data_IF_582690995455
#
_entry.id   IF_582690995455
#
_cell.length_a   1.000
_cell.length_b   1.000
_cell.length_c   1.000
_cell.angle_alpha   90.00
_cell.angle_beta   90.00
_cell.angle_gamma   90.00
#
_symmetry.space_group_name_H-M   'P 1'
#
loop_
_entity.id
_entity.type
_entity.pdbx_description
1 polymer ?
#
# COMPACT_ATOMS: atom_id res chain seq x y z
N UNK A 1 -2.77 25.64 -10.69
CA UNK A 1 -2.99 24.48 -9.82
C UNK A 1 -3.19 23.63 -10.84
N UNK A 2 -4.75 23.33 -11.14
CA UNK A 2 -5.28 22.47 -11.78
C UNK A 2 -4.42 22.02 -13.05
N UNK A 3 -4.29 23.17 -13.72
CA UNK A 3 -3.56 23.03 -15.06
C UNK A 3 -2.14 22.39 -14.87
N UNK A 4 -1.45 22.41 -13.69
CA UNK A 4 0.11 21.47 -13.88
C UNK A 4 -0.35 20.15 -13.68
N UNK A 5 -1.22 20.05 -12.94
CA UNK A 5 -2.14 18.25 -12.94
C UNK A 5 -2.35 17.75 -13.98
N UNK A 6 -2.92 18.10 -14.77
CA UNK A 6 -3.98 18.28 -16.18
C UNK A 6 -2.12 17.47 -17.68
N UNK A 7 -1.32 19.05 -17.33
CA UNK A 7 -0.47 18.97 -18.41
C UNK A 7 0.81 17.60 -18.08
N UNK A 8 0.42 16.93 -16.64
CA UNK A 8 1.67 16.13 -16.15
C UNK A 8 1.25 14.72 -16.81
N UNK A 9 -0.06 14.42 -17.10
CA UNK A 9 -0.23 13.24 -16.94
C UNK A 9 -1.46 13.26 -18.28
N UNK A 10 -0.95 13.58 -19.29
CA UNK A 10 -1.74 13.51 -20.71
C UNK A 10 -3.11 12.30 -20.68
N UNK A 11 -3.81 12.75 -20.68
CA UNK A 11 -5.17 11.84 -21.12
C UNK A 11 -6.00 11.45 -20.09
N UNK A 12 -5.45 10.84 -18.68
CA UNK A 12 -6.01 10.37 -17.48
C UNK A 12 -7.32 11.28 -17.16
N UNK A 13 -7.20 12.16 -17.09
CA UNK A 13 -8.80 13.19 -17.24
C UNK A 13 -9.37 13.30 -18.27
N UNK A 14 -9.49 12.98 -19.34
CA UNK A 14 -9.78 12.76 -20.78
C UNK A 14 -11.38 12.10 -20.28
N UNK A 15 -12.68 12.25 -20.55
CA UNK A 15 -13.79 12.09 -20.25
C UNK A 15 -14.13 12.04 -18.92
N UNK A 16 -13.37 12.42 -17.78
CA UNK A 16 -14.35 12.54 -16.64
C UNK A 16 -15.04 13.93 -16.26
N UNK A 17 -16.22 13.78 -16.19
CA UNK A 17 -17.15 15.07 -15.11
C UNK A 17 -16.00 15.89 -14.74
N UNK A 18 -16.34 17.55 -15.38
CA UNK A 18 -15.85 18.43 -14.53
C UNK A 18 -15.96 18.64 -13.25
N UNK A 19 -17.30 18.10 -12.20
CA UNK A 19 -17.35 17.76 -10.66
C UNK A 19 -16.68 16.36 -10.79
N UNK A 20 -15.92 15.40 -10.60
CA UNK A 20 -15.08 14.72 -10.43
C UNK A 20 -13.77 14.68 -9.16
N UNK A 21 -14.58 14.86 -7.89
CA UNK A 21 -13.30 15.29 -7.19
C UNK A 21 -11.92 14.32 -7.64
N UNK A 22 -10.42 14.86 -7.10
CA UNK A 22 -9.45 14.46 -7.44
C UNK A 22 -8.59 14.83 -5.88
N UNK A 23 -7.83 13.71 -6.20
CA UNK A 23 -6.97 13.99 -5.15
C UNK A 23 -5.55 15.01 -5.44
N UNK A 24 -5.33 15.96 -5.00
CA UNK A 24 -3.95 16.68 -5.20
C UNK A 24 -3.08 16.40 -4.68
N UNK A 25 -1.95 15.96 -4.97
CA UNK A 25 -0.57 15.52 -3.99
C UNK A 25 0.85 16.67 -4.40
N UNK A 26 1.47 16.69 -4.17
CA UNK A 26 3.14 17.56 -4.19
C UNK A 26 3.35 16.40 -5.66
N UNK A 27 4.24 17.12 -6.29
CA UNK A 27 5.34 15.87 -6.85
C UNK A 27 6.44 15.52 -6.31
N UNK A 28 6.63 14.12 -6.19
CA UNK A 28 7.63 13.45 -5.46
C UNK A 28 8.66 12.51 -5.85
N UNK A 29 10.05 12.71 -5.89
CA UNK A 29 10.78 11.97 -6.47
C UNK A 29 11.03 10.51 -5.84
N UNK A 30 10.58 9.54 -6.17
CA UNK A 30 10.33 7.67 -5.57
C UNK A 30 11.48 7.39 -6.40
N UNK A 31 12.53 7.05 -5.50
CA UNK A 31 13.77 6.09 -6.31
C UNK A 31 13.92 5.13 -6.44
N UNK A 32 13.36 3.85 -5.46
CA UNK A 32 12.76 2.89 -5.39
C UNK A 32 11.43 3.03 -4.78
N UNK A 33 10.58 1.62 -5.42
CA UNK A 33 9.56 1.21 -4.58
C UNK A 33 9.21 0.05 -4.33
N UNK A 34 8.47 -0.60 -3.15
CA UNK A 34 8.72 -1.58 -2.15
C UNK A 34 7.03 -2.20 -2.07
N UNK A 35 7.17 -3.18 -2.39
CA UNK A 35 5.72 -3.87 -1.51
C UNK A 35 5.93 -5.29 -0.23
N UNK A 36 5.41 -4.95 0.66
CA UNK A 36 5.38 -5.32 2.07
C UNK A 36 4.75 -6.21 2.12
N UNK A 37 4.83 -7.52 1.57
CA UNK A 37 3.30 -8.40 2.49
C UNK A 37 3.25 -9.16 3.98
N UNK A 38 2.00 -8.38 4.48
CA UNK A 38 1.52 -8.94 5.57
C UNK A 38 0.57 -10.02 5.80
N UNK A 39 1.09 -10.90 6.77
CA UNK A 39 0.10 -11.56 7.18
C UNK A 39 -0.34 -12.03 8.55
N UNK A 40 -1.52 -11.35 9.22
CA UNK A 40 -1.56 -11.83 10.52
C UNK A 40 -0.98 -10.33 11.57
N UNK A 41 -0.61 -9.75 11.00
CA UNK A 41 0.03 -8.31 11.51
C UNK A 41 1.59 -8.63 11.39
N UNK A 42 2.34 -10.08 10.78
CA UNK A 42 3.44 -10.39 10.67
C UNK A 42 4.28 -10.08 9.34
N UNK A 43 5.15 -9.37 8.61
CA UNK A 43 5.68 -8.98 7.40
C UNK A 43 6.42 -10.13 6.67
N UNK A 44 5.88 -11.16 5.51
CA UNK A 44 6.33 -12.39 5.47
C UNK A 44 7.42 -12.33 4.16
N UNK A 45 7.30 -11.02 3.51
CA UNK A 45 8.46 -10.62 2.88
C UNK A 45 7.86 -9.16 1.80
N UNK A 46 9.52 -8.51 1.78
CA UNK A 46 9.49 -7.42 0.63
C UNK A 46 10.40 -7.60 -0.42
N UNK A 47 9.57 -6.90 -1.50
CA UNK A 47 9.83 -7.28 -2.89
C UNK A 47 9.86 -6.06 -3.29
N UNK A 48 11.32 -5.16 -3.89
CA UNK A 48 11.20 -4.02 -4.66
C UNK A 48 10.68 -4.39 -6.19
N UNK A 49 9.87 -3.87 -6.48
CA UNK A 49 9.25 -3.62 -7.91
C UNK A 49 9.46 -2.43 -8.44
N UNK A 50 9.85 -1.36 -8.26
CA UNK A 50 10.23 -0.31 -9.39
C UNK A 50 11.88 0.22 -8.67
N UNK A 51 12.68 1.06 -9.70
CA UNK A 51 13.70 1.65 -9.15
C UNK A 51 14.73 1.36 -9.08
N UNK A 52 15.94 2.26 -8.68
CA UNK A 52 16.92 1.08 -8.45
C UNK A 52 17.56 2.47 -7.43
N UNK A 53 18.08 1.83 -5.85
CA UNK A 53 18.49 2.85 -4.92
C UNK A 53 18.43 1.85 -3.57
N UNK A 54 18.17 3.11 -2.70
CA UNK A 54 18.45 3.18 -1.17
C UNK A 54 17.35 1.75 -0.78
N UNK A 55 17.40 1.13 0.12
CA UNK A 55 16.75 0.21 0.93
C UNK A 55 15.68 0.85 2.32
N UNK A 56 14.62 0.31 2.17
CA UNK A 56 13.88 0.56 2.67
C UNK A 56 14.37 1.36 4.15
N UNK A 57 14.15 1.72 5.28
CA UNK A 57 14.42 2.03 6.78
C UNK A 57 13.03 0.74 7.01
N UNK A 58 13.48 -0.35 8.11
CA UNK A 58 12.76 -1.12 8.23
C UNK A 58 11.80 -0.48 9.86
N UNK A 59 12.66 0.77 10.63
CA UNK A 59 11.76 0.96 11.83
C UNK A 59 10.59 1.60 10.90
N UNK A 60 9.99 2.39 10.36
CA UNK A 60 9.22 3.13 9.61
C UNK A 60 8.43 1.80 9.49
N UNK A 61 8.50 0.95 8.14
CA UNK A 61 7.57 -0.25 8.04
C UNK A 61 7.27 -1.24 9.26
N UNK A 62 7.67 -1.26 9.91
CA UNK A 62 7.51 -2.11 11.75
C UNK A 62 6.54 -1.11 12.19
N UNK A 63 6.71 0.17 12.38
CA UNK A 63 6.15 0.92 12.76
C UNK A 63 4.41 0.95 12.22
N UNK A 64 4.44 1.06 10.86
CA UNK A 64 3.16 1.51 9.84
C UNK A 64 2.51 0.19 10.04
N UNK A 65 2.73 -0.85 9.92
CA UNK A 65 2.42 -2.70 10.33
C UNK A 65 1.97 -2.44 11.73
N UNK A 66 2.51 -2.49 12.87
CA UNK A 66 2.07 -2.19 14.04
C UNK A 66 0.55 -1.01 14.15
N UNK A 67 0.83 -0.31 13.97
CA UNK A 67 -0.07 0.87 13.44
C UNK A 67 -1.30 0.55 12.94
N UNK A 68 -1.20 -0.01 12.01
CA UNK A 68 -2.31 -0.63 10.92
C UNK A 68 -3.05 -1.21 11.77
N UNK A 69 -1.96 -2.07 12.63
CA UNK A 69 -2.62 -3.69 12.90
C UNK A 69 -3.27 -3.55 14.51
N UNK A 70 -3.39 -2.57 14.92
CA UNK A 70 -3.97 -1.54 15.69
C UNK A 70 -4.64 -1.05 15.40
N UNK A 71 -5.34 -0.80 14.11
CA UNK A 71 -6.63 0.50 14.20
C UNK A 71 -7.97 -0.29 13.94
N UNK A 72 -9.19 0.59 13.93
CA UNK A 72 -10.04 -0.35 13.91
C UNK A 72 -10.08 -0.85 12.50
N UNK A 73 -9.99 -0.38 11.56
CA UNK A 73 -9.42 -0.31 10.18
C UNK A 73 -8.91 -1.91 9.61
N UNK A 74 -7.78 -1.73 10.46
CA UNK A 74 -6.29 -2.87 9.94
C UNK A 74 -6.94 -4.03 10.84
N UNK A 75 -7.95 -4.01 11.93
CA UNK A 75 -8.10 -5.11 12.29
C UNK A 75 -8.41 -6.42 12.08
N UNK A 76 -9.22 -6.55 11.21
CA UNK A 76 -10.04 -7.73 9.88
C UNK A 76 -9.25 -7.81 8.73
N UNK A 77 -7.59 -7.09 8.56
CA UNK A 77 -7.16 -7.31 7.61
C UNK A 77 -5.82 -8.15 7.87
N UNK A 78 -6.00 -9.46 7.71
CA UNK A 78 -5.20 -10.61 7.94
C UNK A 78 -4.29 -10.83 6.87
N UNK A 79 -4.57 -10.36 5.79
CA UNK A 79 -3.49 -10.13 4.69
C UNK A 79 -3.75 -8.87 3.75
N UNK A 80 -3.32 -8.61 3.61
CA UNK A 80 -2.69 -7.49 3.09
C UNK A 80 -0.99 -6.64 2.42
N UNK A 81 -1.04 -5.78 1.16
CA UNK A 81 0.48 -4.94 0.63
C UNK A 81 0.07 -4.11 1.56
N UNK A 82 1.54 -3.44 1.72
CA UNK A 82 2.05 -1.82 2.05
C UNK A 82 2.89 -1.50 0.79
N UNK A 83 2.72 -0.73 0.22
CA UNK A 83 3.56 -0.06 -0.79
C UNK A 83 4.16 1.07 -0.06
N UNK A 84 5.69 1.08 -0.35
CA UNK A 84 6.84 2.11 0.57
C UNK A 84 7.29 2.38 -0.67
N UNK A 85 7.70 3.95 -0.39
CA UNK A 85 8.73 4.44 -1.68
C UNK A 85 9.92 4.99 -0.66
N UNK A 86 11.45 5.15 -1.52
CA UNK A 86 12.03 5.64 -0.81
C UNK A 86 12.11 6.71 -1.56
N UNK A 87 11.91 8.17 -0.88
CA UNK A 87 12.32 9.08 -1.42
C UNK A 87 12.48 10.22 -0.91
N UNK A 88 13.64 10.71 -1.97
CA UNK A 88 14.70 12.30 -1.78
C UNK A 88 13.82 13.04 -1.11
N UNK A 89 14.34 13.48 -0.64
CA UNK A 89 14.42 15.00 0.70
C UNK A 89 15.10 15.76 0.14
N UNK A 90 14.11 16.98 -0.14
CA UNK A 90 14.93 18.32 -0.71
C UNK A 90 15.35 18.79 -0.09
N UNK A 91 16.79 19.11 0.31
CA UNK A 91 17.57 19.63 1.29
C UNK A 91 17.58 21.18 0.60
N UNK A 92 18.13 22.05 1.84
CA UNK A 92 18.36 23.58 1.08
C UNK A 92 19.86 23.56 0.33
N UNK A 93 19.86 24.85 -0.32
CA UNK A 93 21.15 24.74 -1.06
C UNK A 93 22.19 24.51 -0.22
N UNK A 94 23.38 23.48 -0.92
CA UNK A 94 24.10 22.61 -0.17
C UNK A 94 24.41 21.77 0.76
N UNK A 95 23.33 21.16 1.25
CA UNK A 95 23.29 19.87 1.69
C UNK A 95 23.36 18.46 1.21
N UNK A 96 24.10 17.29 2.18
CA UNK A 96 24.06 15.92 1.58
C UNK A 96 22.60 15.31 1.20
N UNK A 97 22.08 14.62 0.16
CA UNK A 97 21.15 13.78 -0.18
C UNK A 97 20.91 13.37 0.98
N UNK A 98 19.45 13.68 1.59
CA UNK A 98 19.04 12.90 2.53
C UNK A 98 17.69 12.24 1.91
N UNK A 99 17.43 10.58 2.18
CA UNK A 99 16.61 10.12 1.81
C UNK A 99 15.83 9.23 2.84
N UNK A 100 14.33 9.75 2.62
CA UNK A 100 13.19 8.93 3.62
C UNK A 100 12.31 7.83 3.13
N UNK A 101 11.99 7.07 4.28
CA UNK A 101 10.89 5.87 4.06
C UNK A 101 9.51 6.55 3.93
N UNK A 102 8.58 6.49 2.80
CA UNK A 102 7.63 6.81 3.30
C UNK A 102 6.16 5.68 2.78
N UNK A 103 5.40 5.43 3.40
CA UNK A 103 3.97 4.56 3.24
C UNK A 103 3.35 5.45 2.03
N UNK A 104 3.17 4.23 0.71
CA UNK A 104 1.80 4.84 -0.49
C UNK A 104 0.92 4.70 -0.44
N UNK A 105 0.86 3.20 0.01
CA UNK A 105 -0.97 2.92 -0.22
C UNK A 105 -0.61 1.91 0.70
N UNK A 106 -2.03 1.01 1.31
CA UNK A 106 -2.05 -0.11 1.75
C UNK A 106 -3.38 -0.86 0.81
N UNK A 107 -2.78 -1.94 0.36
CA UNK A 107 -3.94 -3.09 -0.63
C UNK A 107 -4.28 -4.14 0.16
N UNK A 108 -5.46 -4.04 -0.04
CA UNK A 108 -6.24 -5.60 0.19
C UNK A 108 -5.90 -6.60 -0.24
N UNK A 109 -5.43 -7.59 0.19
CA UNK A 109 -4.53 -8.93 0.11
C UNK A 109 -5.39 -9.89 -0.65
N UNK A 110 -6.75 -9.54 -1.38
CA UNK A 110 -7.66 -10.70 -1.88
C UNK A 110 -7.73 -10.37 -3.47
N UNK A 111 -6.62 -9.64 -3.97
CA UNK A 111 -6.47 -9.53 -5.30
C UNK A 111 -5.24 -8.76 -5.24
N UNK A 112 -4.10 -9.36 -4.62
CA UNK A 112 -2.79 -8.27 -4.41
C UNK A 112 -1.88 -9.00 -5.81
N UNK A 113 -1.21 -8.29 -5.98
CA UNK A 113 -0.39 -8.77 -7.41
C UNK A 113 0.65 -9.48 -6.29
N UNK A 114 1.36 -10.57 -7.19
CA UNK A 114 2.41 -11.30 -6.79
C UNK A 114 3.65 -10.53 -7.53
N UNK A 115 4.54 -10.31 -7.13
CA UNK A 115 5.66 -9.77 -7.26
C UNK A 115 7.30 -10.42 -7.09
N UNK A 116 7.99 -10.25 -7.55
CA UNK A 116 9.10 -11.19 -7.75
C UNK A 116 10.00 -11.15 -6.47
N UNK A 117 10.45 -12.54 -5.56
CA UNK A 117 10.51 -12.08 -4.36
C UNK A 117 10.06 -12.40 -3.23
N UNK A 118 8.58 -12.83 -3.33
CA UNK A 118 8.02 -13.47 -2.34
C UNK A 118 7.77 -14.58 -3.01
N UNK A 119 7.84 -16.03 -1.58
CA UNK A 119 8.28 -17.38 -2.06
C UNK A 119 6.76 -17.86 -2.28
N UNK A 120 6.43 -19.04 -2.88
CA UNK A 120 4.70 -19.20 -3.14
C UNK A 120 4.37 -19.35 -1.84
N UNK A 121 4.51 -19.94 -0.65
CA UNK A 121 4.02 -20.01 0.49
C UNK A 121 3.63 -18.95 0.93
N UNK A 122 3.96 -18.05 0.81
CA UNK A 122 3.43 -16.83 1.98
C UNK A 122 2.74 -16.10 1.09
N UNK A 123 2.78 -15.69 0.16
CA UNK A 123 1.98 -15.43 -1.16
C UNK A 123 0.45 -16.23 -1.03
N UNK A 124 0.35 -17.56 -0.54
CA UNK A 124 -0.45 -18.47 -0.40
C UNK A 124 -1.47 -18.37 1.02
N UNK A 125 -0.45 -18.01 1.64
CA UNK A 125 -0.55 -17.77 3.26
C UNK A 125 -1.58 -16.45 3.54
N UNK A 126 -0.97 -15.46 2.61
CA UNK A 126 -1.81 -14.25 3.15
C UNK A 126 -3.11 -14.35 1.98
N UNK A 127 -3.20 -15.00 0.81
CA UNK A 127 -4.46 -15.44 0.02
C UNK A 127 -5.27 -15.65 1.07
N UNK A 128 -4.99 -17.18 1.61
CA UNK A 128 -5.67 -17.86 2.53
C UNK A 128 -6.41 -17.06 3.91
N UNK A 129 -5.44 -16.33 4.51
CA UNK A 129 -5.68 -15.53 5.37
C UNK A 129 -6.88 -14.61 5.45
N UNK A 130 -6.51 -14.10 3.97
CA UNK A 130 -7.42 -12.67 3.48
C UNK A 130 -9.05 -13.02 3.35
N UNK A 131 -9.16 -14.04 2.55
CA UNK A 131 -9.91 -14.58 2.07
C UNK A 131 -10.97 -15.38 3.07
N UNK A 132 -10.48 -15.94 3.80
CA UNK A 132 -11.35 -16.67 5.21
C UNK A 132 -11.59 -15.90 6.14
N UNK A 133 -11.20 -14.64 5.92
CA UNK A 133 -11.96 -13.34 7.13
C UNK A 133 -12.93 -12.94 6.11
N UNK A 134 -13.17 -12.56 4.87
CA UNK A 134 -13.94 -12.23 3.82
C UNK A 134 -14.83 -13.36 4.02
N UNK A 135 -14.61 -14.92 3.84
CA UNK A 135 -16.28 -15.23 3.36
C UNK A 135 -16.56 -15.97 4.95
N UNK A 136 -15.63 -15.51 6.29
CA UNK A 136 -16.24 -15.87 7.62
C UNK A 136 -17.24 -14.57 8.03
N UNK A 137 -16.71 -13.54 7.80
CA UNK A 137 -17.86 -12.30 7.62
C UNK A 137 -19.24 -12.60 6.80
N UNK A 138 -19.21 -12.85 5.68
CA UNK A 138 -20.42 -12.88 4.90
C UNK A 138 -21.74 -14.33 5.54
N UNK A 139 -20.74 -15.32 5.87
CA UNK A 139 -21.76 -16.52 6.81
C UNK A 139 -22.41 -15.91 7.65
N UNK A 140 -21.75 -15.17 8.77
CA UNK A 140 -22.08 -14.00 10.34
C UNK A 140 -23.43 -13.27 9.65
N UNK A 141 -23.09 -12.24 8.70
CA UNK A 141 -24.12 -11.59 7.83
C UNK A 141 -25.66 -12.60 7.68
N UNK A 142 -25.66 -13.02 6.78
CA UNK A 142 -26.66 -14.59 6.48
C UNK A 142 -27.38 -15.07 7.57
N UNK A 143 -26.54 -15.58 8.93
CA UNK A 143 -27.02 -16.23 10.12
C UNK A 143 -28.09 -15.24 10.97
N UNK A 144 -27.46 -13.67 11.15
CA UNK A 144 -28.41 -12.81 11.67
C UNK A 144 -29.79 -11.78 10.68
N UNK A 145 -29.93 -12.64 9.80
CA UNK A 145 -30.88 -12.27 8.20
C UNK A 145 -31.97 -13.46 8.24
N UNK A 146 -31.74 -14.81 8.88
CA UNK A 146 -32.74 -15.82 9.19
C UNK A 146 -33.22 -15.87 10.86
N UNK A 147 -33.13 -15.09 11.80
CA UNK A 147 -33.32 -14.62 12.92
C UNK A 147 -34.87 -13.35 12.74
N UNK A 148 -35.74 -13.28 12.01
CA UNK A 148 -36.97 -12.38 12.07
C UNK A 148 -38.22 -13.12 10.80
#
# INVERSE_FOLDING_TARGET
MLDTVINGIPGVLNGLPRSTSVFCSEIVDMRSEYRVYVVNGVVRAICKYRGSGEALDMEVVKKAVDTLSRSVEGRDLTGYGMDFAVMKKKVSDGGVDEYITCLVEVNDGYSLGCYKGILAKDYTDLLIARWGTLVGKTKKSEANIMDY
#
